data_IF_279190930216
#
_entry.id   IF_279190930216
#
_cell.length_a   1.000
_cell.length_b   1.000
_cell.length_c   1.000
_cell.angle_alpha   90.00
_cell.angle_beta   90.00
_cell.angle_gamma   90.00
#
_symmetry.space_group_name_H-M   'P 1'
#
loop_
_entity.id
_entity.type
_entity.pdbx_description
1 polymer ?
#
# COMPACT_ATOMS: atom_id res chain seq x y z
N UNK A 1 1.31 -6.35 -4.35
CA UNK A 1 1.83 -7.30 -5.26
C UNK A 1 1.94 -8.89 -5.63
N UNK A 2 1.95 -9.31 -6.41
CA UNK A 2 1.42 -11.03 -6.69
C UNK A 2 2.14 -11.92 -5.65
N UNK A 3 1.63 -12.77 -4.92
CA UNK A 3 1.63 -13.54 -4.20
C UNK A 3 2.29 -14.88 -4.81
N UNK A 4 2.85 -16.32 -4.00
CA UNK A 4 3.41 -17.16 -4.31
C UNK A 4 2.45 -18.30 -3.41
N UNK A 5 2.21 -19.38 -4.11
CA UNK A 5 1.40 -20.82 -3.03
C UNK A 5 1.75 -22.00 -3.91
N UNK A 6 1.88 -22.97 -3.16
CA UNK A 6 2.20 -24.29 -3.95
C UNK A 6 1.07 -25.12 -3.97
N UNK A 7 0.05 -25.12 -3.13
CA UNK A 7 -1.39 -25.33 -3.07
C UNK A 7 -3.10 -24.32 -2.55
N UNK A 8 -3.92 -24.48 -2.99
CA UNK A 8 -5.21 -23.69 -2.60
C UNK A 8 -5.94 -24.88 -2.22
N UNK A 9 -6.66 -25.09 -1.18
CA UNK A 9 -7.77 -25.57 -0.81
C UNK A 9 -8.98 -25.17 -0.48
N UNK A 10 -9.90 -25.69 -1.02
CA UNK A 10 -11.13 -24.84 -1.38
C UNK A 10 -12.75 -25.43 -0.76
N UNK A 11 -12.93 -24.95 0.29
CA UNK A 11 -14.26 -25.95 0.74
C UNK A 11 -14.08 -27.34 0.55
N UNK A 12 -12.70 -27.77 1.03
CA UNK A 12 -12.67 -29.44 0.85
C UNK A 12 -11.27 -29.83 1.86
N UNK A 13 -11.20 -30.84 1.80
CA UNK A 13 -9.97 -31.67 2.91
C UNK A 13 -8.74 -31.80 2.08
N UNK A 14 -7.95 -31.59 2.72
CA UNK A 14 -6.63 -31.26 1.89
C UNK A 14 -5.86 -32.36 3.17
N UNK A 15 -5.12 -33.55 2.68
CA UNK A 15 -4.18 -34.81 3.14
C UNK A 15 -2.99 -34.17 2.89
N UNK A 16 -1.88 -33.52 3.70
CA UNK A 16 -0.16 -33.77 3.14
C UNK A 16 -0.02 -34.38 3.75
N UNK A 17 0.91 -35.82 2.90
CA UNK A 17 1.49 -36.83 3.43
C UNK A 17 2.85 -36.80 3.06
N UNK A 18 3.58 -36.88 3.92
CA UNK A 18 5.15 -36.50 3.65
C UNK A 18 5.62 -35.79 2.04
N UNK A 19 5.04 -34.58 2.71
CA UNK A 19 4.80 -33.31 1.72
C UNK A 19 6.32 -32.57 1.51
N UNK A 20 6.79 -32.19 0.49
CA UNK A 20 8.46 -30.77 0.44
C UNK A 20 7.29 -30.14 -0.46
N UNK A 21 7.43 -28.90 0.11
CA UNK A 21 7.18 -27.80 -0.39
C UNK A 21 8.06 -26.66 -0.85
N UNK A 22 8.69 -26.40 -1.79
CA UNK A 22 9.40 -25.25 -1.97
C UNK A 22 8.90 -23.59 -2.45
N UNK A 23 8.69 -22.82 -1.69
CA UNK A 23 7.82 -21.59 -2.05
C UNK A 23 8.81 -21.04 -2.61
N UNK A 24 8.19 -20.16 -3.62
CA UNK A 24 8.47 -18.90 -4.27
C UNK A 24 8.76 -17.76 -3.84
N UNK A 25 9.46 -16.43 -4.09
CA UNK A 25 9.27 -15.06 -3.36
C UNK A 25 7.69 -14.41 -3.87
N UNK A 26 7.40 -13.92 -3.00
CA UNK A 26 6.25 -13.04 -2.64
C UNK A 26 6.62 -11.60 -4.14
N UNK A 27 6.39 -11.21 -4.54
CA UNK A 27 6.52 -9.61 -5.55
C UNK A 27 6.34 -8.67 -4.34
N UNK A 28 7.37 -7.72 -4.91
CA UNK A 28 7.11 -6.21 -4.35
C UNK A 28 6.25 -5.77 -4.43
N UNK A 29 5.75 -4.86 -3.29
CA UNK A 29 5.06 -3.64 -3.30
C UNK A 29 5.42 -2.71 -5.25
N UNK A 30 4.60 -1.67 -5.13
CA UNK A 30 5.07 -1.06 -6.39
C UNK A 30 5.47 0.49 -6.19
N UNK A 31 6.13 1.04 -6.17
CA UNK A 31 6.01 2.61 -5.39
C UNK A 31 4.71 3.30 -5.66
N UNK A 32 4.22 3.99 -4.90
CA UNK A 32 2.84 4.87 -4.94
C UNK A 32 3.25 6.09 -5.43
N UNK A 33 2.32 6.41 -6.43
CA UNK A 33 2.54 7.44 -7.35
C UNK A 33 2.97 8.67 -6.71
N UNK A 34 3.28 9.68 -7.98
CA UNK A 34 3.43 11.15 -7.53
C UNK A 34 2.38 11.91 -6.81
N UNK A 35 3.11 12.41 -5.91
CA UNK A 35 1.36 13.94 -4.98
C UNK A 35 1.14 14.14 -6.19
N UNK A 36 -0.53 14.57 -5.63
CA UNK A 36 -0.97 15.98 -6.58
C UNK A 36 -0.45 16.69 -6.54
N UNK A 37 -0.91 17.82 -7.09
CA UNK A 37 -0.23 19.41 -6.64
C UNK A 37 -1.45 19.88 -5.90
N UNK A 38 -0.85 20.60 -4.99
CA UNK A 38 -1.80 21.45 -3.64
C UNK A 38 -3.30 22.27 -4.37
N UNK A 39 -3.67 22.60 -3.77
CA UNK A 39 -4.66 23.77 -4.08
C UNK A 39 -4.27 24.97 -3.98
N UNK A 40 -4.28 25.73 -5.42
CA UNK A 40 -3.72 27.13 -5.68
C UNK A 40 -4.28 28.27 -4.62
N UNK A 41 -3.06 29.21 -3.84
CA UNK A 41 -3.32 30.06 -2.92
C UNK A 41 -4.83 30.76 -2.85
N UNK A 42 -5.46 31.50 -2.22
CA UNK A 42 -6.42 32.67 -2.18
C UNK A 42 -5.51 33.74 -2.91
N UNK A 43 -6.44 34.32 -3.54
CA UNK A 43 -6.14 35.73 -4.07
C UNK A 43 -5.75 36.64 -3.22
N UNK A 44 -4.72 37.70 -3.29
CA UNK A 44 -4.45 38.96 -2.20
C UNK A 44 -5.72 39.42 -2.16
N UNK A 45 -5.94 40.11 -1.45
CA UNK A 45 -7.26 41.21 -0.54
C UNK A 45 -6.73 42.53 -1.31
N UNK A 46 -7.77 42.98 -1.85
CA UNK A 46 -7.58 44.50 -2.69
C UNK A 46 -7.26 45.45 -1.89
N UNK A 47 -6.23 46.33 -2.35
CA UNK A 47 -5.87 47.33 -2.18
C UNK A 47 -6.34 48.74 -1.77
N UNK A 48 -6.27 49.38 -0.76
CA UNK A 48 -6.97 50.30 -0.26
C UNK A 48 -7.27 51.68 -1.05
N UNK A 49 -8.58 52.28 -1.37
CA UNK A 49 -8.39 53.41 -2.44
C UNK A 49 -7.70 54.74 -1.56
N UNK A 50 -6.82 54.97 -2.80
CA UNK A 50 -6.40 56.26 -2.16
C UNK A 50 -6.83 57.89 -2.69
N UNK A 51 -7.28 58.64 -1.66
CA UNK A 51 -8.01 59.44 -1.78
C UNK A 51 -6.69 60.83 -2.33
N UNK A 52 -8.21 61.66 -3.99
CA UNK A 52 -7.17 62.84 -4.19
C UNK A 52 -6.09 63.62 -2.76
N UNK A 53 -6.35 64.32 -1.74
CA UNK A 53 -5.62 64.76 -0.87
C UNK A 53 -5.03 63.62 -0.12
N UNK A 54 -5.04 62.45 -0.29
CA UNK A 54 -4.05 61.48 1.07
C UNK A 54 -3.81 60.43 0.82
N UNK A 55 -2.42 60.34 -0.15
CA UNK A 55 -1.39 59.76 -0.36
C UNK A 55 -1.93 58.45 -1.23
N UNK A 56 -1.30 57.32 -1.89
CA UNK A 56 -1.69 56.40 -2.61
C UNK A 56 -2.11 55.43 -1.95
N UNK A 57 -3.22 54.20 -2.31
CA UNK A 57 -4.23 53.88 -1.87
C UNK A 57 -2.94 52.77 -0.99
N UNK A 58 -3.65 51.91 -0.01
CA UNK A 58 -2.17 51.24 0.75
C UNK A 58 -2.31 49.74 -0.10
N UNK A 59 -1.36 49.18 0.07
CA UNK A 59 -1.20 47.96 -0.70
C UNK A 59 -2.30 46.78 -0.20
N UNK A 60 -2.65 45.99 -1.65
CA UNK A 60 -3.69 44.86 -0.77
C UNK A 60 -3.22 43.84 -0.24
N UNK A 61 -4.01 43.13 0.20
CA UNK A 61 -3.65 42.06 1.51
C UNK A 61 -3.11 41.12 0.81
N UNK A 62 -2.05 40.13 1.73
CA UNK A 62 -1.58 38.64 1.36
C UNK A 62 -2.17 38.01 1.04
N UNK A 63 -2.11 37.20 -0.09
CA UNK A 63 -3.05 36.12 -0.41
C UNK A 63 -3.21 34.57 0.26
N UNK A 64 -4.46 33.70 0.43
CA UNK A 64 -4.36 32.46 1.33
C UNK A 64 -3.34 31.48 0.75
N UNK A 65 -2.67 30.86 2.25
CA UNK A 65 -1.66 29.57 1.54
C UNK A 65 -2.89 28.98 0.60
N UNK A 66 -1.79 28.28 -0.53
CA UNK A 66 -2.44 26.94 -0.80
C UNK A 66 -2.77 25.96 -0.14
N UNK A 67 -3.46 24.53 -0.60
CA UNK A 67 -3.47 23.69 -0.14
C UNK A 67 -2.68 22.58 -0.38
N UNK A 68 -2.06 21.85 0.74
CA UNK A 68 -1.27 20.62 0.44
C UNK A 68 -1.87 19.76 -0.25
N UNK A 69 -1.02 19.74 -1.43
CA UNK A 69 -1.29 18.00 -2.03
C UNK A 69 -0.28 16.87 -1.65
N UNK A 70 -1.35 15.71 -0.82
CA UNK A 70 -0.61 14.49 -0.69
C UNK A 70 0.23 13.81 -1.48
N UNK A 71 1.14 12.97 -1.25
CA UNK A 71 1.73 11.34 -2.05
C UNK A 71 0.70 10.34 -1.96
N UNK A 72 0.72 9.67 -3.22
CA UNK A 72 0.36 8.24 -3.33
C UNK A 72 0.75 7.01 -2.32
N UNK A 73 0.43 6.22 -1.72
CA UNK A 73 0.58 5.11 -0.73
C UNK A 73 1.62 4.04 -1.04
N UNK A 74 2.52 3.71 -1.04
CA UNK A 74 2.77 2.43 -1.66
C UNK A 74 2.01 1.24 -1.55
N UNK A 75 2.49 0.55 -2.67
CA UNK A 75 1.17 -0.65 -2.99
C UNK A 75 1.96 -1.63 -2.12
N UNK A 76 1.36 -2.72 -1.45
CA UNK A 76 1.78 -3.95 -0.48
C UNK A 76 2.29 -5.21 -1.39
N UNK A 77 3.75 -5.31 -0.51
CA UNK A 77 4.41 -6.59 -0.91
C UNK A 77 3.57 -7.89 -1.32
N UNK A 78 3.90 -8.88 -2.00
CA UNK A 78 3.53 -10.15 -2.24
C UNK A 78 3.43 -11.17 -1.36
N UNK A 79 2.39 -11.86 -0.66
CA UNK A 79 2.56 -13.11 0.53
C UNK A 79 3.51 -14.43 -0.37
N UNK A 80 4.06 -15.33 0.32
CA UNK A 80 4.95 -16.34 -0.02
C UNK A 80 3.99 -17.47 1.14
N UNK A 81 3.24 -18.76 0.50
CA UNK A 81 3.01 -19.52 1.35
C UNK A 81 2.97 -20.79 1.14
N UNK A 82 3.44 -22.14 1.49
CA UNK A 82 2.99 -23.22 0.83
C UNK A 82 1.50 -23.64 0.75
N UNK A 83 0.64 -23.41 1.49
CA UNK A 83 -0.70 -23.64 1.39
C UNK A 83 -1.10 -22.72 1.75
N UNK A 84 -2.32 -22.22 1.15
CA UNK A 84 -3.47 -21.53 1.59
C UNK A 84 -4.78 -22.06 1.40
N UNK A 85 -5.48 -21.93 2.37
CA UNK A 85 -6.96 -22.71 2.70
C UNK A 85 -8.23 -21.82 2.60
N UNK A 86 -9.24 -21.83 2.38
CA UNK A 86 -10.29 -21.26 2.62
C UNK A 86 -11.72 -22.53 2.96
N UNK A 87 -12.39 -21.82 4.20
CA UNK A 87 -13.18 -23.14 5.02
C UNK A 87 -13.08 -24.65 4.12
N UNK A 88 -11.64 -24.84 4.98
CA UNK A 88 -11.27 -26.29 4.21
C UNK A 88 -10.74 -26.83 5.72
N UNK A 89 -10.57 -28.39 5.35
CA UNK A 89 -9.82 -28.63 6.64
C UNK A 89 -8.51 -29.12 5.86
N UNK A 90 -7.29 -28.96 6.47
CA UNK A 90 -5.97 -29.11 6.20
C UNK A 90 -5.56 -30.22 7.24
N UNK A 91 -5.19 -31.69 7.02
CA UNK A 91 -4.67 -32.83 7.66
C UNK A 91 -3.35 -32.90 7.64
N UNK A 92 -1.99 -32.54 8.44
CA UNK A 92 -0.82 -32.73 7.89
C UNK A 92 -0.34 -34.74 8.75
N UNK A 93 -0.17 -35.06 7.68
CA UNK A 93 0.20 -36.86 7.94
C UNK A 93 1.76 -37.23 7.89
N UNK A 94 2.34 -37.75 8.85
CA UNK A 94 4.12 -37.14 8.47
C UNK A 94 4.97 -35.81 8.13
N UNK A 95 5.89 -35.98 7.54
CA UNK A 95 6.55 -34.82 7.61
C UNK A 95 6.33 -33.89 6.42
N UNK A 96 5.86 -32.89 7.01
CA UNK A 96 6.06 -31.66 5.76
C UNK A 96 7.58 -30.88 6.11
N UNK A 97 8.31 -30.88 5.29
CA UNK A 97 9.03 -29.48 4.82
C UNK A 97 8.45 -28.73 4.11
N UNK A 98 8.93 -27.67 4.72
CA UNK A 98 9.43 -26.20 3.70
C UNK A 98 10.34 -25.38 3.92
N UNK A 99 10.67 -25.33 2.61
CA UNK A 99 11.84 -24.63 2.34
C UNK A 99 11.80 -23.37 1.38
N UNK A 100 13.20 -22.56 1.00
CA UNK A 100 12.63 -21.72 0.26
C UNK A 100 11.72 -20.36 0.42
N UNK A 101 11.15 -19.30 -0.16
CA UNK A 101 10.43 -18.26 -0.13
C UNK A 101 11.06 -17.01 0.73
N UNK A 102 10.36 -16.00 0.26
CA UNK A 102 10.43 -14.33 0.84
C UNK A 102 9.50 -13.87 0.62
N UNK A 103 9.09 -12.60 1.35
CA UNK A 103 7.53 -12.06 1.20
C UNK A 103 8.23 -11.02 0.55
N UNK A 104 7.38 -10.28 -0.03
CA UNK A 104 7.65 -8.91 -0.91
C UNK A 104 7.62 -7.89 0.04
N UNK A 105 8.58 -7.22 0.10
CA UNK A 105 8.77 -5.85 0.54
C UNK A 105 7.63 -4.65 0.12
N UNK A 106 6.82 -3.84 1.20
CA UNK A 106 6.29 -3.11 0.75
C UNK A 106 6.81 -2.02 -0.81
N UNK A 107 6.38 -1.70 -1.12
CA UNK A 107 6.61 -0.36 -1.75
C UNK A 107 6.91 0.91 -1.08
N UNK A 108 7.64 1.93 -1.56
CA UNK A 108 7.73 3.27 -0.48
C UNK A 108 6.65 4.30 -1.39
N UNK A 109 6.38 4.82 -0.57
CA UNK A 109 5.30 5.56 -0.95
C UNK A 109 5.88 7.04 -1.67
N UNK A 110 4.35 7.51 -2.40
CA UNK A 110 4.99 8.55 -3.35
C UNK A 110 5.68 9.97 -2.32
N UNK A 111 6.25 10.55 -3.78
CA UNK A 111 6.52 12.07 -2.95
C UNK A 111 5.88 12.89 -3.12
N UNK A 112 5.74 14.15 -2.17
CA UNK A 112 4.38 15.11 -2.29
C UNK A 112 5.88 16.19 -1.53
N UNK A 113 5.71 17.66 -1.63
CA UNK A 113 6.65 18.87 -1.25
C UNK A 113 5.76 18.51 0.21
N UNK A 114 4.84 18.60 0.89
CA UNK A 114 4.03 18.58 1.93
C UNK A 114 3.76 17.37 2.82
N UNK A 115 3.60 16.41 2.63
CA UNK A 115 3.26 14.88 2.78
C UNK A 115 3.90 13.51 1.80
N UNK A 116 4.99 12.85 1.76
CA UNK A 116 4.47 11.56 1.01
C UNK A 116 3.77 10.80 1.42
N UNK A 117 3.49 9.70 0.82
CA UNK A 117 2.57 9.01 0.82
C UNK A 117 3.26 8.17 2.07
N UNK A 118 2.60 6.63 2.63
CA UNK A 118 3.05 5.98 3.28
C UNK A 118 3.46 4.79 2.42
N UNK A 119 4.62 4.28 2.93
CA UNK A 119 4.74 2.71 2.55
C UNK A 119 4.20 1.57 2.69
N UNK A 120 3.87 1.08 1.30
CA UNK A 120 2.93 -0.66 1.53
C UNK A 120 3.17 -1.28 2.54
N UNK A 121 2.88 -2.12 3.00
CA UNK A 121 2.91 -3.13 4.18
C UNK A 121 3.74 -4.05 3.52
N UNK A 122 5.16 -5.22 3.84
CA UNK A 122 5.42 -6.25 3.53
C UNK A 122 4.39 -7.14 3.59
N UNK A 123 4.58 -8.26 2.47
CA UNK A 123 3.90 -9.25 2.76
C UNK A 123 4.22 -10.06 3.65
N UNK A 124 3.71 -11.57 3.56
CA UNK A 124 3.72 -12.54 4.67
C UNK A 124 4.41 -13.44 4.32
N UNK A 125 4.85 -14.45 4.94
CA UNK A 125 5.71 -15.65 4.58
C UNK A 125 4.69 -16.46 5.73
N UNK A 126 4.60 -17.71 5.33
CA UNK A 126 4.17 -19.00 6.27
C UNK A 126 4.24 -20.46 5.62
N UNK A 127 3.62 -21.42 6.55
CA UNK A 127 3.60 -22.63 5.81
C UNK A 127 2.01 -22.77 5.58
N UNK A 128 0.96 -22.96 6.23
CA UNK A 128 -0.17 -22.94 6.33
C UNK A 128 -0.89 -21.41 6.62
N UNK A 129 -2.06 -21.20 5.43
CA UNK A 129 -2.75 -19.94 5.68
C UNK A 129 -4.29 -19.74 5.73
N UNK A 130 -5.09 -19.66 6.30
CA UNK A 130 -6.58 -19.93 6.20
C UNK A 130 -7.10 -18.16 5.80
N UNK A 131 -7.59 -18.35 5.08
CA UNK A 131 -7.94 -16.91 4.04
C UNK A 131 -9.36 -16.92 4.79
N UNK A 132 -9.45 -15.42 5.02
CA UNK A 132 -10.74 -14.77 5.58
C UNK A 132 -12.08 -14.78 4.41
N UNK A 133 -11.63 -14.99 3.43
CA UNK A 133 -12.48 -14.58 2.22
C UNK A 133 -12.09 -15.56 0.65
N UNK A 134 -13.35 -16.02 0.00
CA UNK A 134 -13.55 -16.55 -1.18
C UNK A 134 -12.59 -15.64 -2.03
N UNK A 135 -12.17 -14.24 -2.09
CA UNK A 135 -11.83 -13.08 -2.63
C UNK A 135 -10.51 -12.77 -2.30
N UNK A 136 -10.00 -13.14 -1.43
CA UNK A 136 -8.86 -12.45 -0.97
C UNK A 136 -8.04 -12.96 0.76
N UNK A 137 -7.18 -13.41 0.46
CA UNK A 137 -5.76 -14.00 1.36
C UNK A 137 -4.56 -12.39 0.79
#
# INVERSE_FOLDING_TARGET
GGGSFGAFAWQSTLVLEDCSFERGAGANGRPGGSGGNGQPGGDGGDGGLGGDAAGDGGDGGDGGDGGNGGGGGGGAGGASFAVFDYQSTVTQVGTMGVSGGARGNGGNGGTSSTNGGNPGQDGRIGDIFECASAFGC
#
